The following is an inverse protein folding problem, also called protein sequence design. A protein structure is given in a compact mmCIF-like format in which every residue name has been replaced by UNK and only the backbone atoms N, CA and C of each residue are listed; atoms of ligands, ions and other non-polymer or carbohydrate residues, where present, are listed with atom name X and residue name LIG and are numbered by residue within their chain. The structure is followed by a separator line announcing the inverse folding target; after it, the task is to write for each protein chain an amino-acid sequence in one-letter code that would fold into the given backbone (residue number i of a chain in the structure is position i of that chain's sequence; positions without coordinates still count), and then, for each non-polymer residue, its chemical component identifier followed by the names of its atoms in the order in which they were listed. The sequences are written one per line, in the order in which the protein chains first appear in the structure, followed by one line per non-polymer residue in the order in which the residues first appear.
data_IF_464546204938
#
_entry.id   IF_464546204938
#
_cell.length_a   1.000
_cell.length_b   1.000
_cell.length_c   1.000
_cell.angle_alpha   90.00
_cell.angle_beta   90.00
_cell.angle_gamma   90.00
#
_symmetry.space_group_name_H-M   'P 1'
#
loop_
_entity.id
_entity.type
_entity.pdbx_description
1 polymer ?
#
# COMPACT_ATOMS: atom_id res chain seq x y z
N UNK A 1 15.88 -6.60 35.04
CA UNK A 1 15.88 -7.57 33.91
C UNK A 1 14.83 -7.38 32.65
N UNK A 2 13.50 -6.94 33.71
CA UNK A 2 11.99 -6.73 33.53
C UNK A 2 11.73 -5.34 32.68
N UNK A 3 12.80 -4.25 33.33
CA UNK A 3 12.26 -2.93 32.60
C UNK A 3 12.88 -3.15 31.21
N UNK A 4 14.22 -3.43 30.83
CA UNK A 4 15.09 -3.61 29.93
C UNK A 4 14.02 -4.31 28.63
N UNK A 5 13.17 -5.71 29.54
CA UNK A 5 12.53 -6.34 28.01
C UNK A 5 10.88 -5.72 28.02
N UNK A 6 10.81 -4.78 28.73
CA UNK A 6 9.26 -3.82 28.45
C UNK A 6 9.79 -2.33 27.18
N UNK A 7 10.76 -1.74 27.85
CA UNK A 7 11.11 -1.21 26.95
C UNK A 7 11.62 -1.77 25.03
N UNK A 8 12.08 -2.79 25.40
CA UNK A 8 12.88 -3.57 23.98
C UNK A 8 11.39 -3.87 23.23
N UNK A 9 10.12 -3.88 23.83
CA UNK A 9 9.02 -4.58 23.49
C UNK A 9 8.26 -3.14 22.74
N UNK A 10 8.11 -2.06 23.69
CA UNK A 10 7.22 -0.51 23.18
C UNK A 10 8.38 0.01 21.48
N UNK A 11 9.74 -0.70 21.89
CA UNK A 11 10.21 -0.14 20.19
C UNK A 11 10.00 -0.64 19.49
N UNK A 12 10.00 -2.57 19.36
CA UNK A 12 9.70 -3.35 18.51
C UNK A 12 8.29 -3.02 17.79
N UNK A 13 7.44 -2.59 18.66
CA UNK A 13 6.00 -2.03 17.86
C UNK A 13 6.04 -0.75 17.14
N UNK A 14 6.71 0.30 17.28
CA UNK A 14 7.69 1.82 16.26
C UNK A 14 7.69 1.77 15.36
N UNK A 15 8.82 0.29 15.35
CA UNK A 15 9.28 0.60 14.20
C UNK A 15 8.60 0.00 12.91
N UNK A 16 7.12 -0.71 13.30
CA UNK A 16 6.43 -1.03 12.09
C UNK A 16 5.45 0.01 11.25
N UNK A 17 5.57 1.55 12.21
CA UNK A 17 5.62 2.69 11.06
C UNK A 17 6.07 3.67 10.14
N UNK A 18 7.44 2.66 9.71
CA UNK A 18 7.64 3.42 8.40
C UNK A 18 6.82 2.34 7.53
N UNK A 19 5.53 2.71 6.64
CA UNK A 19 5.15 2.56 5.81
C UNK A 19 5.10 3.05 4.91
N UNK A 20 6.37 2.54 4.41
CA UNK A 20 6.63 3.04 2.94
C UNK A 20 5.77 2.63 1.87
N UNK A 21 4.80 3.33 1.45
CA UNK A 21 3.81 3.03 0.06
C UNK A 21 4.77 2.30 -0.83
N UNK A 22 5.76 2.03 -1.08
CA UNK A 22 6.37 1.47 -1.55
C UNK A 22 7.64 0.79 -1.45
N UNK A 23 7.51 -0.46 -1.48
CA UNK A 23 9.08 -1.10 -1.47
C UNK A 23 9.97 -1.65 -2.61
N UNK A 24 11.19 -2.71 -2.48
CA UNK A 24 11.77 -2.81 -3.33
C UNK A 24 12.12 -4.05 -3.34
N UNK A 25 12.21 -5.12 -4.00
CA UNK A 25 12.49 -6.33 -3.21
C UNK A 25 13.86 -6.50 -4.58
N UNK A 26 15.02 -7.26 -4.11
CA UNK A 26 15.95 -7.36 -5.26
C UNK A 26 16.13 -8.66 -5.51
N UNK A 27 16.71 -9.30 -6.72
CA UNK A 27 16.52 -10.35 -6.89
C UNK A 27 17.10 -11.33 -6.41
N UNK A 28 16.69 -12.38 -5.83
CA UNK A 28 17.14 -13.89 -4.90
C UNK A 28 18.24 -14.65 -6.20
N UNK A 29 19.28 -14.77 -5.50
CA UNK A 29 20.84 -15.50 -6.35
C UNK A 29 20.40 -16.53 -7.01
N UNK A 30 20.35 -16.55 -8.27
CA UNK A 30 19.89 -17.67 -9.07
C UNK A 30 18.30 -17.70 -9.31
N UNK A 31 17.77 -16.34 -9.04
CA UNK A 31 16.44 -16.25 -10.10
C UNK A 31 16.91 -15.26 -11.20
N UNK A 32 16.95 -16.11 -12.33
CA UNK A 32 16.77 -15.84 -13.62
C UNK A 32 15.79 -15.34 -14.50
N UNK A 33 14.97 -16.05 -14.41
CA UNK A 33 13.60 -15.68 -15.00
C UNK A 33 12.34 -15.14 -14.91
N UNK A 34 12.31 -14.19 -13.20
CA UNK A 34 11.76 -12.89 -13.22
C UNK A 34 11.04 -12.76 -11.89
N UNK A 35 10.83 -12.19 -11.75
CA UNK A 35 10.17 -11.44 -9.99
C UNK A 35 9.28 -12.80 -9.41
N UNK A 36 9.27 -13.05 -8.11
CA UNK A 36 8.39 -13.99 -8.04
C UNK A 36 7.52 -12.91 -6.57
N UNK A 37 6.44 -12.77 -7.00
CA UNK A 37 5.42 -12.09 -5.94
C UNK A 37 4.50 -13.13 -5.14
N UNK A 38 4.56 -13.74 -3.68
CA UNK A 38 3.44 -14.69 -3.43
C UNK A 38 3.19 -15.54 -4.51
N UNK A 39 4.01 -16.47 -4.67
CA UNK A 39 4.37 -17.52 -5.02
C UNK A 39 4.08 -17.50 -6.74
N UNK A 40 3.75 -16.32 -7.41
CA UNK A 40 3.78 -16.49 -8.51
C UNK A 40 4.89 -15.70 -9.32
N UNK A 41 5.28 -16.43 -10.42
CA UNK A 41 6.45 -15.37 -11.38
C UNK A 41 5.68 -14.80 -12.33
N UNK A 42 6.41 -13.58 -12.06
CA UNK A 42 6.03 -12.54 -13.18
C UNK A 42 7.38 -12.03 -14.25
N UNK A 43 7.07 -12.14 -15.28
CA UNK A 43 8.06 -12.04 -16.17
C UNK A 43 8.78 -10.76 -15.94
N UNK A 44 10.17 -10.66 -16.83
CA UNK A 44 10.95 -9.31 -16.74
C UNK A 44 10.42 -8.42 -17.39
N UNK A 45 10.51 -6.67 -17.29
CA UNK A 45 9.89 -5.83 -17.62
C UNK A 45 8.41 -5.60 -17.64
N UNK A 46 7.61 -6.87 -16.92
CA UNK A 46 6.23 -6.82 -16.60
C UNK A 46 5.70 -5.50 -15.56
N UNK A 47 4.67 -5.19 -16.02
CA UNK A 47 4.07 -4.09 -14.49
C UNK A 47 2.94 -4.80 -14.57
N UNK A 48 2.62 -4.70 -12.97
CA UNK A 48 1.32 -5.58 -12.85
C UNK A 48 0.69 -5.53 -11.47
N UNK A 49 -0.87 -4.79 -11.20
CA UNK A 49 -1.36 -4.73 -10.19
C UNK A 49 -1.48 -5.92 -9.30
N UNK A 50 -1.58 -5.81 -7.90
CA UNK A 50 -1.99 -6.64 -6.79
C UNK A 50 -3.31 -6.97 -6.59
N UNK A 51 -3.51 -7.58 -5.96
CA UNK A 51 -5.08 -7.62 -5.03
C UNK A 51 -4.97 -6.92 -3.69
N UNK A 52 -4.24 -6.81 -3.06
CA UNK A 52 -3.71 -5.64 -2.10
C UNK A 52 -3.35 -4.31 -3.10
N UNK A 53 -4.04 -3.95 -4.22
CA UNK A 53 -3.73 -2.69 -4.44
C UNK A 53 -2.77 -2.22 -4.80
N UNK A 54 -1.55 -2.60 -5.27
CA UNK A 54 -0.11 -2.63 -5.29
C UNK A 54 0.33 -2.53 -6.67
N UNK A 55 0.83 -1.44 -7.54
CA UNK A 55 1.22 -1.23 -8.52
C UNK A 55 3.09 -1.62 -8.82
N UNK A 56 3.19 -3.08 -9.35
CA UNK A 56 4.24 -3.50 -9.31
C UNK A 56 4.79 -3.53 -10.67
N UNK A 57 6.22 -3.34 -10.55
CA UNK A 57 7.09 -3.25 -11.58
C UNK A 57 8.26 -4.41 -11.60
N UNK A 58 8.26 -5.68 -12.41
CA UNK A 58 9.01 -6.20 -12.24
C UNK A 58 10.26 -5.98 -13.38
N UNK A 59 11.43 -5.39 -12.78
CA UNK A 59 12.76 -4.94 -13.88
C UNK A 59 13.07 -5.65 -14.86
N UNK A 60 14.24 -5.34 -15.61
CA UNK A 60 14.74 -5.88 -16.44
C UNK A 60 16.24 -6.74 -15.42
N UNK A 61 16.40 -6.14 -14.61
CA UNK A 61 17.70 -6.80 -13.47
C UNK A 61 17.24 -7.44 -12.55
N UNK A 62 15.77 -8.04 -13.10
CA UNK A 62 14.88 -8.95 -11.93
C UNK A 62 14.83 -8.65 -10.37
N UNK A 63 14.60 -7.00 -10.21
CA UNK A 63 14.45 -6.21 -9.22
C UNK A 63 12.99 -6.22 -9.17
N UNK A 64 11.95 -5.94 -8.44
CA UNK A 64 10.90 -5.95 -7.95
C UNK A 64 10.24 -4.58 -7.23
N UNK A 65 9.70 -3.38 -8.11
CA UNK A 65 9.43 -2.33 -7.27
C UNK A 65 7.89 -2.33 -7.12
N UNK A 66 7.35 -2.16 -6.58
CA UNK A 66 5.99 -2.23 -6.08
C UNK A 66 5.51 -0.88 -4.66
N UNK A 67 4.13 -0.25 -5.39
CA UNK A 67 3.67 0.91 -4.86
C UNK A 67 2.55 0.94 -4.42
N UNK A 68 2.02 1.48 -3.44
CA UNK A 68 0.22 1.75 -3.71
C UNK A 68 -0.41 2.49 -4.77
N UNK A 69 -1.36 1.86 -5.38
CA UNK A 69 -2.23 2.05 -6.28
C UNK A 69 -3.16 2.91 -6.09
N UNK A 70 -3.32 3.49 -4.85
CA UNK A 70 -4.32 4.25 -4.53
C UNK A 70 -3.96 5.28 -3.52
N UNK A 71 -4.61 6.92 -3.70
CA UNK A 71 -4.35 8.21 -2.38
C UNK A 71 -5.26 7.86 -1.25
N UNK A 72 -4.69 8.02 -0.49
CA UNK A 72 -5.53 8.25 1.03
C UNK A 72 -6.42 9.77 1.45
N UNK A 73 -7.27 9.61 1.20
CA UNK A 73 -7.98 11.20 1.60
C UNK A 73 -7.92 11.63 2.86
N UNK A 74 -6.82 12.87 3.42
CA UNK A 74 -6.64 13.12 4.28
C UNK A 74 -7.39 14.51 5.04
N UNK A 75 -7.91 15.12 3.90
CA UNK A 75 -8.97 16.39 4.24
C UNK A 75 -9.85 16.47 3.70
N UNK A 76 -11.35 16.54 4.55
CA UNK A 76 -12.44 16.13 3.85
C UNK A 76 -13.50 16.69 5.06
N UNK A 77 -14.58 17.21 4.84
CA UNK A 77 -15.81 17.08 6.17
C UNK A 77 -15.79 16.26 6.97
N UNK A 78 -15.17 15.88 7.55
CA UNK A 78 -15.41 14.43 8.68
C UNK A 78 -16.40 14.24 9.33
N UNK A 79 -17.09 15.20 9.86
CA UNK A 79 -18.24 15.56 10.33
C UNK A 79 -19.77 14.49 9.52
N UNK A 80 -19.80 15.48 8.35
CA UNK A 80 -20.98 14.82 7.36
C UNK A 80 -20.44 13.84 6.94
N UNK A 81 -19.22 13.72 6.43
CA UNK A 81 -18.67 12.54 5.51
C UNK A 81 -17.77 11.39 5.56
N UNK A 82 -17.40 10.74 4.90
CA UNK A 82 -16.87 9.56 5.34
C UNK A 82 -16.22 8.63 4.04
N UNK A 83 -15.06 8.01 4.28
CA UNK A 83 -13.85 7.91 3.49
C UNK A 83 -14.55 6.34 3.19
N UNK A 84 -14.74 5.78 1.82
CA UNK A 84 -14.97 4.29 1.48
C UNK A 84 -13.80 3.77 0.49
N UNK A 85 -13.34 2.79 0.69
CA UNK A 85 -12.31 2.11 -0.02
C UNK A 85 -13.18 1.41 -0.78
N UNK A 86 -12.89 1.16 -2.18
CA UNK A 86 -13.24 0.51 -3.08
C UNK A 86 -11.84 -0.85 -3.63
N UNK A 87 -11.83 -1.83 -3.04
CA UNK A 87 -10.99 -2.56 -3.17
C UNK A 87 -10.25 -2.97 -4.71
N UNK A 88 -11.96 -3.07 -5.37
CA UNK A 88 -12.15 -3.56 -6.68
C UNK A 88 -11.04 -2.57 -7.70
N UNK A 89 -11.55 -1.54 -7.27
CA UNK A 89 -11.11 -0.27 -8.41
C UNK A 89 -9.63 0.56 -7.16
N UNK A 90 -9.10 0.06 -6.52
CA UNK A 90 -8.05 0.70 -5.77
C UNK A 90 -7.99 2.04 -5.65
N UNK A 91 -9.27 2.32 -5.31
CA UNK A 91 -9.49 4.31 -5.07
C UNK A 91 -10.36 4.31 -3.67
N UNK A 92 -10.26 5.25 -2.65
CA UNK A 92 -11.28 6.17 -1.78
C UNK A 92 -12.30 6.41 -2.82
N UNK A 93 -13.57 6.68 -2.10
CA UNK A 93 -14.93 7.52 -2.38
C UNK A 93 -14.74 8.36 -0.91
N UNK A 94 -14.91 9.47 -1.45
CA UNK A 94 -15.33 10.32 0.17
C UNK A 94 -17.15 10.32 -0.39
N UNK A 95 -18.07 9.95 0.80
CA UNK A 95 -19.16 10.24 0.64
C UNK A 95 -19.72 10.56 1.87
N UNK A 96 -21.25 11.50 1.62
CA UNK A 96 -21.80 11.61 3.09
C UNK A 96 -22.74 10.75 3.81
N UNK A 97 -22.23 10.86 5.20
CA UNK A 97 -22.66 9.68 5.69
C UNK A 97 -24.08 9.38 5.58
N UNK A 98 -24.93 10.34 5.43
CA UNK A 98 -26.52 10.19 5.17
C UNK A 98 -27.25 9.74 4.16
N UNK A 99 -26.16 10.22 2.91
CA UNK A 99 -26.68 9.43 2.00
C UNK A 99 -25.65 9.08 1.02
N UNK A 100 -25.04 8.05 1.11
CA UNK A 100 -23.70 7.18 0.57
C UNK A 100 -23.75 7.43 -1.29
N UNK A 101 -24.58 7.79 -1.57
CA UNK A 101 -24.55 8.16 -3.01
C UNK A 101 -23.95 9.21 -3.52
N UNK A 102 -24.10 10.41 -3.03
CA UNK A 102 -23.50 11.79 -2.91
C UNK A 102 -22.26 11.24 -2.12
N UNK A 103 -21.09 12.45 -3.18
CA UNK A 103 -19.80 12.55 -3.08
C UNK A 103 -19.65 13.86 -2.64
N UNK A 104 -18.68 13.50 -1.46
CA UNK A 104 -17.90 15.24 -0.86
C UNK A 104 -16.74 15.41 -1.59
N UNK A 105 -16.90 16.80 -1.19
CA UNK A 105 -15.08 17.25 -1.29
C UNK A 105 -14.22 17.02 -0.74
N UNK A 106 -13.29 16.80 -1.79
CA UNK A 106 -12.13 16.36 -0.86
C UNK A 106 -10.88 17.13 -1.18
N UNK A 107 -10.10 17.50 -0.14
CA UNK A 107 -9.28 19.03 -0.26
C UNK A 107 -7.95 18.37 -0.44
N UNK A 108 -7.63 17.55 0.63
CA UNK A 108 -6.01 16.65 -0.22
C UNK A 108 -6.60 15.27 0.19
N UNK A 109 -5.53 14.66 -0.91
CA UNK A 109 -4.92 13.17 -0.53
C UNK A 109 -3.43 12.74 -0.45
N UNK A 110 -3.12 12.16 -0.08
CA UNK A 110 -1.61 11.63 -0.05
C UNK A 110 -1.62 9.88 -0.42
N UNK A 111 -0.28 10.02 -1.65
CA UNK A 111 -0.52 8.70 -1.98
C UNK A 111 1.16 8.12 -2.86
#
# INVERSE_FOLDING_TARGET
MNIVLASVIAFGLLVTACNAFCFTELPKMGQTEGCLYKDKLHRLGSKFRTNDCMDCTCHMDGKMACCQAYATPVEYDKEKCIAVFNRKACHYRVVEKRNRSKECEVLAMVG
#
